data_IF_954838874283
#
_entry.id   IF_954838874283
#
_cell.length_a   1.000
_cell.length_b   1.000
_cell.length_c   1.000
_cell.angle_alpha   90.00
_cell.angle_beta   90.00
_cell.angle_gamma   90.00
#
_symmetry.space_group_name_H-M   'P 1'
#
loop_
_entity.id
_entity.type
_entity.pdbx_description
1 polymer ?
#
# COMPACT_ATOMS: atom_id res chain seq x y z
N UNK A 1 -11.55 -38.97 -41.98
CA UNK A 1 -12.11 -38.80 -41.06
C UNK A 1 -11.87 -37.31 -40.32
N UNK A 2 -13.04 -36.58 -40.30
CA UNK A 2 -12.73 -35.20 -39.63
C UNK A 2 -14.17 -34.48 -39.09
N UNK A 3 -13.56 -33.39 -38.18
CA UNK A 3 -14.33 -32.87 -37.33
C UNK A 3 -14.89 -33.87 -36.02
N UNK A 4 -15.08 -33.14 -34.77
CA UNK A 4 -14.84 -31.91 -34.19
C UNK A 4 -14.69 -31.49 -32.65
N UNK A 5 -13.77 -30.57 -32.48
CA UNK A 5 -13.59 -29.99 -30.70
C UNK A 5 -14.37 -29.63 -30.58
N UNK A 6 -15.57 -29.30 -29.71
CA UNK A 6 -16.32 -28.37 -29.01
C UNK A 6 -16.08 -27.10 -29.27
N UNK A 7 -16.27 -25.84 -29.81
CA UNK A 7 -15.76 -24.68 -29.56
C UNK A 7 -16.02 -23.78 -27.95
N UNK A 8 -15.10 -23.27 -27.67
CA UNK A 8 -15.21 -22.09 -26.07
C UNK A 8 -16.63 -21.34 -26.48
N UNK A 9 -17.70 -21.41 -25.35
CA UNK A 9 -18.51 -20.62 -25.52
C UNK A 9 -17.88 -18.93 -24.95
N UNK A 10 -17.29 -18.26 -25.37
CA UNK A 10 -16.98 -16.84 -24.55
C UNK A 10 -18.21 -16.13 -25.19
N UNK A 11 -18.98 -15.57 -23.93
CA UNK A 11 -20.13 -14.97 -24.10
C UNK A 11 -20.27 -13.84 -23.87
N UNK A 12 -21.27 -13.34 -25.45
CA UNK A 12 -20.92 -11.33 -25.43
C UNK A 12 -20.89 -10.62 -24.47
N UNK A 13 -21.88 -11.24 -23.25
CA UNK A 13 -21.99 -10.51 -21.99
C UNK A 13 -20.83 -10.46 -21.39
N UNK A 14 -19.75 -10.90 -21.22
CA UNK A 14 -18.20 -10.99 -20.56
C UNK A 14 -17.15 -10.47 -21.26
N UNK A 15 -17.30 -10.31 -22.79
CA UNK A 15 -17.04 -9.25 -23.83
C UNK A 15 -17.43 -7.49 -23.55
N UNK A 16 -18.72 -7.75 -23.32
CA UNK A 16 -19.38 -6.25 -22.81
C UNK A 16 -19.02 -5.66 -21.29
N UNK A 17 -18.58 -6.56 -20.67
CA UNK A 17 -18.86 -6.36 -19.47
C UNK A 17 -17.17 -5.82 -18.93
N UNK A 18 -16.13 -6.21 -20.13
CA UNK A 18 -14.82 -6.29 -20.03
C UNK A 18 -14.76 -4.63 -20.51
N UNK A 19 -15.32 -4.25 -21.70
CA UNK A 19 -15.33 -3.05 -22.53
C UNK A 19 -16.11 -2.10 -21.85
N UNK A 20 -17.28 -2.40 -21.19
CA UNK A 20 -17.81 -0.88 -19.98
C UNK A 20 -16.78 -0.70 -19.21
N UNK A 21 -15.95 -1.90 -18.44
CA UNK A 21 -14.98 -1.59 -17.13
C UNK A 21 -13.61 -1.00 -17.53
N UNK A 22 -13.52 -0.65 -18.86
CA UNK A 22 -12.44 0.34 -18.96
C UNK A 22 -12.35 1.59 -18.16
N UNK A 23 -12.54 1.84 -16.94
CA UNK A 23 -12.16 2.71 -16.62
C UNK A 23 -10.79 3.69 -16.36
N UNK A 24 -10.59 4.25 -16.97
CA UNK A 24 -9.31 5.26 -16.97
C UNK A 24 -8.76 5.63 -15.88
N UNK A 25 -7.81 4.85 -15.25
CA UNK A 25 -7.33 4.45 -13.69
C UNK A 25 -6.21 5.66 -13.83
N UNK A 26 -6.34 6.52 -13.50
CA UNK A 26 -4.93 7.74 -13.34
C UNK A 26 -4.57 7.44 -12.33
N UNK A 27 -3.72 7.65 -11.89
CA UNK A 27 -2.43 7.81 -10.71
C UNK A 27 -2.17 8.95 -10.65
N UNK A 28 -3.05 9.64 -9.38
CA UNK A 28 -2.62 10.86 -8.81
C UNK A 28 -0.94 11.26 -8.94
N UNK A 29 -1.12 12.77 -9.29
CA UNK A 29 0.15 13.31 -8.94
C UNK A 29 1.12 13.26 -8.06
N UNK A 30 0.24 13.03 -7.08
CA UNK A 30 1.10 12.96 -5.54
C UNK A 30 1.96 11.86 -5.34
N UNK A 31 1.85 10.91 -6.16
CA UNK A 31 2.33 9.42 -6.22
C UNK A 31 3.83 9.65 -6.84
N UNK A 32 4.04 10.62 -7.70
CA UNK A 32 5.11 10.69 -9.32
C UNK A 32 6.39 11.04 -8.14
N UNK A 33 6.26 11.58 -6.74
CA UNK A 33 7.65 11.26 -6.40
C UNK A 33 7.58 9.78 -6.09
N UNK A 34 7.22 8.99 -5.70
CA UNK A 34 7.23 7.68 -5.25
C UNK A 34 7.95 6.91 -6.70
N UNK A 35 7.70 6.82 -7.59
CA UNK A 35 7.63 6.60 -8.90
C UNK A 35 9.56 7.26 -9.74
N UNK A 36 9.71 8.30 -8.92
CA UNK A 36 11.05 8.98 -9.34
C UNK A 36 12.10 8.40 -8.74
N UNK A 37 11.87 8.28 -7.10
CA UNK A 37 12.72 7.48 -6.24
C UNK A 37 13.15 6.22 -7.26
N UNK A 38 12.40 5.44 -7.64
CA UNK A 38 13.01 4.24 -8.33
C UNK A 38 12.80 4.34 -9.76
N UNK A 39 12.97 5.40 -10.53
CA UNK A 39 13.29 5.38 -11.54
C UNK A 39 14.26 4.73 -12.46
N UNK A 40 15.53 5.03 -11.97
CA UNK A 40 16.51 4.18 -12.32
C UNK A 40 16.45 2.43 -11.97
N UNK A 41 15.37 2.29 -11.62
CA UNK A 41 15.70 0.58 -10.76
C UNK A 41 14.11 -0.12 -11.85
N UNK A 42 14.42 -0.57 -13.13
CA UNK A 42 13.31 -1.11 -14.05
C UNK A 42 12.43 -1.52 -13.83
N UNK A 43 13.11 -2.87 -12.44
CA UNK A 43 11.95 -4.06 -11.83
C UNK A 43 11.11 -3.36 -10.74
N UNK A 44 11.66 -2.31 -10.22
CA UNK A 44 11.31 -2.08 -8.56
C UNK A 44 9.96 -0.84 -9.54
N UNK A 45 10.31 -0.23 -11.11
CA UNK A 45 9.17 1.23 -10.98
C UNK A 45 8.39 0.56 -11.55
N UNK A 46 8.92 -0.88 -12.68
CA UNK A 46 7.14 -1.66 -12.89
C UNK A 46 6.62 -1.99 -11.63
N UNK A 47 7.20 -2.38 -10.61
CA UNK A 47 6.15 -3.24 -9.99
C UNK A 47 5.73 -2.01 -9.06
N UNK A 48 6.33 -0.73 -8.58
CA UNK A 48 5.56 0.16 -7.76
C UNK A 48 4.52 0.82 -8.56
N UNK A 49 4.69 0.76 -10.75
CA UNK A 49 3.26 1.23 -11.44
C UNK A 49 1.99 0.57 -11.17
N UNK A 50 2.70 -0.76 -11.06
CA UNK A 50 1.34 -1.97 -11.25
C UNK A 50 0.33 -1.81 -9.93
N UNK A 51 1.41 -1.69 -8.64
CA UNK A 51 1.01 -1.54 -7.44
C UNK A 51 0.08 -0.38 -7.11
N UNK A 52 0.29 0.93 -7.41
CA UNK A 52 -0.39 2.31 -7.81
C UNK A 52 -1.54 2.24 -8.66
N UNK A 53 -1.65 1.56 -9.84
CA UNK A 53 -2.64 1.03 -10.28
C UNK A 53 -3.44 0.76 -10.26
N UNK A 54 -3.42 -0.27 -9.29
CA UNK A 54 -4.37 -1.30 -8.34
C UNK A 54 -4.94 -0.52 -6.97
N UNK A 55 -3.99 0.13 -6.48
CA UNK A 55 -4.32 1.40 -5.39
C UNK A 55 -5.38 1.79 -5.79
N UNK A 56 -5.23 2.70 -7.07
CA UNK A 56 -6.03 3.85 -7.64
C UNK A 56 -7.23 3.23 -8.50
N UNK A 57 -7.85 1.80 -8.47
CA UNK A 57 -9.02 1.10 -9.41
C UNK A 57 -10.05 1.37 -8.07
N UNK A 58 -11.00 1.97 -9.38
CA UNK A 58 -12.54 2.40 -8.13
C UNK A 58 -12.61 1.08 -7.34
N UNK A 59 -12.54 -0.13 -7.93
CA UNK A 59 -12.92 -1.31 -7.54
C UNK A 59 -11.97 -2.42 -6.84
N UNK A 60 -10.85 -1.61 -6.45
CA UNK A 60 -9.68 -1.95 -5.59
C UNK A 60 -9.91 -3.49 -4.86
N UNK A 61 -8.74 -4.65 -4.41
CA UNK A 61 -8.71 -5.66 -3.38
C UNK A 61 -8.03 -4.87 -2.76
N UNK A 62 -8.21 -4.76 -1.65
CA UNK A 62 -7.47 -4.42 -0.47
C UNK A 62 -6.60 -5.67 -0.09
N UNK A 63 -7.14 -6.83 -0.05
CA UNK A 63 -6.50 -7.65 0.55
C UNK A 63 -5.08 -8.72 -0.62
N UNK A 64 -5.54 -8.25 -2.06
CA UNK A 64 -4.40 -8.34 -3.01
C UNK A 64 -3.30 -6.83 -2.98
N UNK A 65 -3.64 -6.31 -2.91
CA UNK A 65 -2.73 -5.14 -3.02
C UNK A 65 -2.52 -4.94 -1.51
N UNK A 66 -3.09 -5.02 -0.24
CA UNK A 66 -1.68 -5.88 1.01
C UNK A 66 -0.47 -6.55 1.09
N UNK A 67 -1.47 -7.22 0.53
CA UNK A 67 -0.21 -8.89 0.58
C UNK A 67 0.72 -8.64 -0.42
N UNK A 68 0.81 -7.72 -1.73
CA UNK A 68 1.79 -7.29 -2.68
C UNK A 68 2.60 -6.47 -2.10
N UNK A 69 2.04 -5.23 -1.34
CA UNK A 69 2.89 -3.70 -1.03
C UNK A 69 3.70 -3.79 0.40
N UNK A 70 3.21 -4.69 1.12
CA UNK A 70 3.89 -5.13 2.47
C UNK A 70 5.55 -5.89 1.94
N UNK A 71 5.73 -6.87 1.27
CA UNK A 71 7.01 -6.81 0.85
C UNK A 71 7.58 -5.79 -0.31
N UNK A 72 6.74 -5.27 -1.29
CA UNK A 72 7.30 -4.06 -1.62
C UNK A 72 7.92 -2.83 -0.88
N UNK A 73 7.71 -2.60 -0.21
CA UNK A 73 7.86 -1.72 0.74
C UNK A 73 8.77 -2.04 1.91
N UNK A 74 8.80 -3.04 2.26
CA UNK A 74 10.34 -3.61 3.15
C UNK A 74 11.24 -4.14 1.84
N UNK A 75 10.73 -4.90 0.79
CA UNK A 75 12.15 -4.63 0.52
C UNK A 75 12.98 -3.54 -0.53
N UNK A 76 12.17 -2.91 -0.84
CA UNK A 76 12.91 -1.38 -1.49
C UNK A 76 12.99 -0.11 -0.57
N UNK A 77 12.98 -0.64 0.99
CA UNK A 77 13.05 0.32 1.90
C UNK A 77 14.00 1.11 1.69
N UNK A 78 15.25 1.20 1.20
CA UNK A 78 16.58 1.18 1.35
C UNK A 78 16.97 2.45 0.30
N UNK A 79 16.23 2.26 -1.13
CA UNK A 79 16.28 3.29 -1.76
C UNK A 79 15.23 4.56 -1.34
N UNK A 80 13.96 4.25 -1.09
CA UNK A 80 13.48 4.91 -0.50
C UNK A 80 14.10 6.18 0.53
N UNK A 81 14.64 5.50 1.29
CA UNK A 81 15.56 6.19 2.84
C UNK A 81 16.10 6.90 2.49
N UNK A 82 17.54 6.42 1.47
CA UNK A 82 18.39 6.81 1.02
C UNK A 82 18.25 8.54 0.10
N UNK A 83 16.95 8.72 -0.13
CA UNK A 83 16.46 9.37 -1.09
C UNK A 83 16.04 10.55 -0.10
N UNK A 84 16.24 11.61 -0.84
CA UNK A 84 15.89 13.23 -0.25
C UNK A 84 14.62 13.46 -0.12
N UNK A 85 13.42 12.95 -0.85
CA UNK A 85 12.27 12.44 -0.71
C UNK A 85 11.84 11.48 0.17
N UNK A 86 12.45 10.73 0.78
CA UNK A 86 12.55 9.92 1.81
C UNK A 86 11.83 9.83 2.51
N UNK A 87 11.38 11.20 3.18
CA UNK A 87 10.27 11.79 4.49
C UNK A 87 8.75 11.34 3.53
N UNK A 88 8.56 12.20 2.36
CA UNK A 88 7.49 12.22 1.68
C UNK A 88 6.85 10.76 1.34
N UNK A 89 8.11 10.17 0.77
CA UNK A 89 7.34 8.51 0.50
C UNK A 89 7.18 7.96 1.51
N UNK A 90 7.77 7.93 2.90
CA UNK A 90 6.95 7.50 3.94
C UNK A 90 5.68 7.70 4.46
N UNK A 91 5.27 9.22 4.23
CA UNK A 91 3.94 9.55 4.58
C UNK A 91 3.07 8.84 3.63
N UNK A 92 3.06 8.77 2.09
CA UNK A 92 2.58 8.44 1.22
C UNK A 92 2.47 6.90 1.23
N UNK A 93 3.73 6.00 1.79
CA UNK A 93 2.79 4.87 1.70
C UNK A 93 2.18 4.22 3.15
N UNK A 94 2.74 4.90 4.56
CA UNK A 94 1.15 4.98 5.30
C UNK A 94 0.41 5.20 5.11
N UNK A 95 -0.14 6.28 4.57
CA UNK A 95 -1.58 6.89 3.85
C UNK A 95 -2.03 5.73 2.89
N UNK A 96 -1.42 5.21 1.99
CA UNK A 96 -1.54 4.02 1.27
C UNK A 96 -2.20 2.90 2.44
N UNK A 97 -1.59 2.62 3.56
CA UNK A 97 -1.96 1.76 4.62
C UNK A 97 -3.52 2.51 4.92
N UNK A 98 -2.91 3.45 5.39
CA UNK A 98 -4.48 3.92 6.54
C UNK A 98 -5.68 3.89 5.99
N UNK A 99 -5.49 4.32 4.34
CA UNK A 99 -6.65 4.10 3.71
C UNK A 99 -7.04 3.09 3.14
N UNK A 100 -6.60 1.47 3.45
CA UNK A 100 -6.72 0.05 3.50
C UNK A 100 -7.55 -0.29 4.67
N UNK A 101 -6.94 0.25 6.17
CA UNK A 101 -7.81 0.46 7.33
C UNK A 101 -9.44 0.51 7.06
N UNK A 102 -9.23 2.30 6.67
CA UNK A 102 -10.35 2.87 6.77
C UNK A 102 -11.75 2.03 5.84
N UNK A 103 -10.94 1.98 4.80
CA UNK A 103 -12.20 1.08 3.30
C UNK A 103 -12.13 -0.08 3.65
N UNK A 104 -11.19 -0.93 4.49
CA UNK A 104 -11.23 -2.30 4.77
C UNK A 104 -12.12 -2.76 6.16
N UNK A 105 -12.94 -1.84 7.05
CA UNK A 105 -13.07 -1.77 8.36
C UNK A 105 -13.83 -2.84 8.80
N UNK A 106 -14.83 -3.25 8.00
CA UNK A 106 -15.83 -4.65 8.00
C UNK A 106 -15.12 -5.98 7.58
N UNK A 107 -13.67 -5.80 7.29
CA UNK A 107 -12.96 -7.02 6.94
C UNK A 107 -11.64 -7.07 7.57
N UNK A 108 -11.98 -7.90 9.55
CA UNK A 108 -10.91 -7.92 10.10
C UNK A 108 -9.56 -8.53 9.62
N UNK A 109 -9.88 -9.35 8.65
CA UNK A 109 -8.24 -9.91 8.18
C UNK A 109 -7.83 -9.14 6.93
N UNK A 110 -8.35 -7.99 6.42
CA UNK A 110 -7.93 -7.28 5.72
C UNK A 110 -7.10 -6.12 6.87
N UNK A 111 -7.80 -5.55 7.65
CA UNK A 111 -7.61 -4.32 8.51
C UNK A 111 -6.45 -5.32 9.41
N UNK A 112 -6.23 -6.35 9.93
CA UNK A 112 -5.05 -6.91 10.88
C UNK A 112 -3.82 -7.07 9.71
N UNK A 113 -4.07 -7.58 8.24
CA UNK A 113 -3.02 -7.53 7.69
C UNK A 113 -2.35 -6.26 7.55
N UNK A 114 -3.31 -5.48 6.87
CA UNK A 114 -2.64 -3.76 6.60
C UNK A 114 -2.26 -3.14 7.82
N UNK A 115 -2.55 -2.89 8.82
CA UNK A 115 -1.90 -2.75 10.69
C UNK A 115 -0.38 -3.54 10.35
N UNK A 116 -0.25 -4.75 10.29
CA UNK A 116 0.47 -5.46 10.93
C UNK A 116 1.69 -4.77 9.46
N UNK A 117 1.57 -4.85 8.42
CA UNK A 117 2.48 -3.93 7.54
C UNK A 117 3.03 -2.82 7.35
N UNK A 118 2.04 -2.00 7.80
CA UNK A 118 2.14 -0.34 8.29
C UNK A 118 2.95 -0.34 9.37
N UNK A 119 2.69 -1.17 10.51
CA UNK A 119 4.01 -0.86 11.29
C UNK A 119 5.14 -1.50 11.38
N UNK A 120 5.18 -2.66 10.55
CA UNK A 120 6.28 -3.51 10.42
C UNK A 120 7.36 -2.64 9.55
N UNK A 121 6.63 -1.53 8.18
CA UNK A 121 7.53 -0.89 7.55
C UNK A 121 7.87 0.35 8.21
N UNK A 122 6.96 1.28 9.45
CA UNK A 122 7.19 2.25 10.04
C UNK A 122 8.34 1.60 11.05
N UNK A 123 8.36 0.66 11.63
CA UNK A 123 9.43 0.28 12.99
C UNK A 123 10.80 0.19 11.91
N UNK A 124 11.06 -0.87 10.80
CA UNK A 124 11.85 -0.86 9.80
C UNK A 124 12.24 0.57 9.40
N UNK A 125 11.87 1.48 9.07
CA UNK A 125 12.39 2.62 9.07
C UNK A 125 12.88 3.57 10.30
N UNK A 126 12.50 3.89 11.38
CA UNK A 126 12.67 4.10 12.67
C UNK A 126 13.87 3.17 13.20
N UNK A 127 13.97 2.18 13.12
CA UNK A 127 15.07 1.25 13.56
C UNK A 127 16.52 1.73 12.50
N UNK A 128 16.33 2.37 11.46
CA UNK A 128 17.44 2.66 10.25
C UNK A 128 17.51 4.30 10.38
N UNK A 129 16.90 5.01 11.07
CA UNK A 129 17.11 6.25 11.35
C UNK A 129 18.43 6.73 12.21
N UNK A 130 19.34 7.21 11.95
CA UNK A 130 20.55 7.73 13.00
C UNK A 130 20.16 9.65 13.07
N UNK A 131 20.52 10.39 14.19
CA UNK A 131 20.58 11.30 14.36
C UNK A 131 20.46 12.36 13.44
N UNK A 132 21.04 12.59 12.70
CA UNK A 132 20.47 13.61 11.36
C UNK A 132 19.54 13.38 10.74
N UNK A 133 19.39 11.74 10.29
CA UNK A 133 17.97 11.35 9.05
C UNK A 133 16.76 12.00 10.35
N UNK A 134 16.81 11.41 11.67
CA UNK A 134 15.76 11.51 12.44
C UNK A 134 15.05 12.88 12.42
N UNK A 135 16.04 14.01 12.41
CA UNK A 135 15.39 15.54 12.42
C UNK A 135 14.65 15.64 10.64
N UNK A 136 15.15 14.78 9.49
CA UNK A 136 14.09 15.26 8.54
C UNK A 136 13.38 14.65 8.44
N UNK A 137 12.77 13.30 9.34
CA UNK A 137 11.79 12.44 9.53
C UNK A 137 10.55 13.21 10.16
N UNK A 138 11.09 13.86 11.22
CA UNK A 138 10.42 14.93 12.88
C UNK A 138 8.59 15.09 11.79
N UNK A 139 8.74 15.83 10.97
CA UNK A 139 7.41 16.23 10.86
C UNK A 139 6.08 15.28 10.38
N UNK A 140 6.81 14.16 9.25
CA UNK A 140 5.88 13.10 8.71
C UNK A 140 5.94 11.72 9.73
N UNK A 141 6.86 11.79 11.20
CA UNK A 141 6.98 10.82 12.24
C UNK A 141 5.88 11.83 13.00
N UNK A 142 5.94 12.68 13.32
CA UNK A 142 4.90 13.31 14.30
C UNK A 142 3.33 13.48 13.46
N UNK A 143 3.49 13.39 12.34
CA UNK A 143 1.88 13.27 11.63
C UNK A 143 1.82 11.57 11.65
N UNK A 144 2.25 10.51 11.39
CA UNK A 144 1.78 9.36 11.39
C UNK A 144 1.51 8.62 12.75
N UNK A 145 2.37 9.21 13.70
CA UNK A 145 1.98 8.87 15.42
C UNK A 145 0.30 9.86 15.66
N UNK A 146 0.06 10.85 14.85
CA UNK A 146 -0.73 11.64 15.09
C UNK A 146 -1.96 10.94 14.85
N UNK A 147 -1.71 10.83 13.95
CA UNK A 147 -2.79 9.45 13.09
C UNK A 147 -3.12 8.55 13.58
N UNK A 148 -2.06 7.12 13.67
CA UNK A 148 -2.23 6.28 14.65
C UNK A 148 -2.98 6.39 16.15
N UNK A 149 -2.56 7.61 16.79
CA UNK A 149 -3.57 7.77 17.99
C UNK A 149 -4.88 8.10 17.64
N UNK A 150 -5.24 9.10 16.63
CA UNK A 150 -6.68 8.65 16.47
C UNK A 150 -7.63 7.57 15.35
N UNK A 151 -6.34 6.68 15.56
CA UNK A 151 -7.52 5.58 14.90
C UNK A 151 -8.62 5.18 15.75
N UNK A 152 -9.15 5.54 16.97
CA UNK A 152 -9.92 5.11 17.62
C UNK A 152 -11.35 5.71 16.59
N UNK A 153 -10.97 6.96 15.87
CA UNK A 153 -11.94 8.04 15.45
C UNK A 153 -12.59 7.01 14.00
N UNK A 154 -11.64 6.45 13.43
CA UNK A 154 -11.92 5.42 12.47
C UNK A 154 -13.08 4.37 12.46
N UNK A 155 -12.40 3.37 13.77
CA UNK A 155 -13.47 2.38 14.31
C UNK A 155 -12.15 1.56 15.76
N UNK A 156 -13.09 1.61 16.98
CA UNK A 156 -12.64 1.28 18.09
C UNK A 156 -12.17 0.07 17.64
N UNK A 157 -12.91 -0.76 16.80
CA UNK A 157 -12.04 -2.38 16.83
C UNK A 157 -10.73 -2.08 15.73
N UNK A 158 -10.48 -1.31 15.04
CA UNK A 158 -9.59 -1.32 14.37
C UNK A 158 -8.22 -0.64 15.14
N UNK A 159 -8.22 -0.16 16.26
CA UNK A 159 -7.37 0.05 18.15
C UNK A 159 -7.12 -1.32 18.14
N UNK A 160 -7.98 -2.12 18.47
CA UNK A 160 -7.76 -3.35 19.31
C UNK A 160 -6.74 -4.44 18.10
N UNK A 161 -6.71 -4.30 16.90
CA UNK A 161 -5.98 -4.71 15.82
C UNK A 161 -4.66 -3.90 16.40
N UNK A 162 -4.22 -2.91 16.47
CA UNK A 162 -2.55 -2.67 16.76
C UNK A 162 -2.55 -2.93 18.18
N UNK A 163 -3.06 -2.74 19.15
CA UNK A 163 -3.06 -3.20 20.30
C UNK A 163 -2.34 -5.24 20.79
N UNK A 164 -3.43 -6.09 19.62
CA UNK A 164 -3.20 -7.18 19.61
C UNK A 164 -2.21 -8.03 18.46
N UNK A 165 -1.40 -6.62 17.65
CA UNK A 165 -0.43 -7.17 17.03
C UNK A 165 1.02 -7.53 17.43
N UNK A 166 1.23 -8.45 16.69
CA UNK A 166 2.53 -9.56 17.15
C UNK A 166 4.05 -8.49 17.23
N UNK A 167 3.90 -7.57 16.85
CA UNK A 167 4.92 -6.25 16.94
C UNK A 167 5.17 -5.90 18.82
N UNK A 168 5.70 -6.78 19.65
CA UNK A 168 5.95 -5.95 21.01
C UNK A 168 6.63 -4.62 20.56
N UNK A 169 5.58 -3.50 21.21
CA UNK A 169 6.13 -2.17 21.35
C UNK A 169 7.24 -2.81 22.25
N UNK A 170 8.59 -2.59 22.30
CA UNK A 170 9.35 -2.63 23.46
C UNK A 170 9.20 -1.79 24.41
N UNK A 171 9.03 -1.79 25.77
CA UNK A 171 9.02 -1.14 26.70
C UNK A 171 10.62 -0.37 26.77
#
# INVERSE_FOLDING_TARGET
>A
MSNQQPSGFTSKAWEANKEETASIVEIPERFRVLQEVVARYQGVATKLEHLLYEICHPYRNWQVIVTELRPFVLKNFNQYRRHEQGPVCFSLFTEIFLDALSESKKNGKVVSMAMEAMLAYADKLIASLQTDSLALYREQLDSFFDRLVCLDEVDESVMMFMVQGHHPMKK
#
